data_IF_152687938111
#
_entry.id   IF_152687938111
#
_cell.length_a   1.000
_cell.length_b   1.000
_cell.length_c   1.000
_cell.angle_alpha   90.00
_cell.angle_beta   90.00
_cell.angle_gamma   90.00
#
_symmetry.space_group_name_H-M   'P 1'
#
loop_
_entity.id
_entity.type
_entity.pdbx_description
1 polymer ?
#
# COMPACT_ATOMS: atom_id res chain seq x y z
N UNK A 1 7.16 -16.16 -7.76
CA UNK A 1 5.52 -15.86 -8.00
C UNK A 1 5.13 -14.41 -6.99
N UNK A 2 4.40 -13.68 -8.02
CA UNK A 2 3.72 -12.59 -7.38
C UNK A 2 2.56 -12.93 -6.45
N UNK A 3 2.68 -12.52 -5.39
CA UNK A 3 1.40 -12.91 -4.05
C UNK A 3 0.24 -12.30 -5.24
N UNK A 4 -0.53 -13.68 -4.97
CA UNK A 4 -2.15 -12.92 -5.55
C UNK A 4 -3.18 -12.70 -4.39
N UNK A 5 -2.85 -13.54 -3.25
CA UNK A 5 -3.06 -13.45 -1.57
C UNK A 5 -2.78 -13.04 -0.82
N UNK A 6 -3.31 -12.98 0.33
CA UNK A 6 -2.92 -12.06 1.41
C UNK A 6 -2.07 -13.20 2.28
N UNK A 7 -2.95 -14.45 2.13
CA UNK A 7 -1.75 -15.90 2.75
C UNK A 7 -0.39 -15.80 1.93
N UNK A 8 -0.62 -15.48 0.75
CA UNK A 8 1.06 -15.23 -0.18
C UNK A 8 2.23 -14.47 0.46
N UNK A 9 0.98 -12.98 0.33
CA UNK A 9 1.72 -12.03 1.12
C UNK A 9 2.43 -12.18 2.12
N UNK A 10 1.61 -12.57 3.38
CA UNK A 10 1.98 -12.67 4.57
C UNK A 10 2.97 -13.68 4.57
N UNK A 11 2.82 -15.39 4.01
CA UNK A 11 3.94 -16.10 4.01
C UNK A 11 5.20 -15.24 3.43
N UNK A 12 5.01 -14.35 2.41
CA UNK A 12 6.26 -13.75 1.94
C UNK A 12 7.19 -12.19 3.14
N UNK A 13 6.30 -12.17 4.29
CA UNK A 13 6.79 -11.39 4.86
C UNK A 13 6.39 -10.28 4.79
N UNK A 14 5.59 -9.79 3.37
CA UNK A 14 4.91 -8.61 3.70
C UNK A 14 3.54 -8.32 4.70
N UNK A 15 3.99 -6.70 5.14
CA UNK A 15 2.78 -6.61 6.66
C UNK A 15 1.49 -5.88 5.82
N UNK A 16 2.16 -5.34 4.45
CA UNK A 16 1.37 -4.05 4.24
C UNK A 16 0.56 -4.02 2.56
N UNK A 17 -0.46 -3.89 2.24
CA UNK A 17 -0.82 -3.75 0.89
C UNK A 17 -1.14 -2.30 0.06
N UNK A 18 0.25 -2.16 -0.93
CA UNK A 18 0.20 -0.86 -1.56
C UNK A 18 -0.91 -1.01 -2.75
N UNK A 19 -1.50 0.49 -2.56
CA UNK A 19 -2.65 0.19 -3.50
C UNK A 19 -2.10 1.98 -4.52
N UNK A 20 -2.03 1.83 -5.21
CA UNK A 20 -1.94 3.32 -6.18
C UNK A 20 -3.27 4.04 -6.38
N UNK A 21 -3.68 5.14 -5.98
CA UNK A 21 -4.48 5.77 -6.84
C UNK A 21 -3.69 6.61 -7.58
N UNK A 22 -4.68 7.07 -8.51
CA UNK A 22 -3.96 8.37 -9.64
C UNK A 22 -3.47 9.73 -8.56
N UNK A 23 -3.90 9.76 -7.53
CA UNK A 23 -3.66 10.87 -6.84
C UNK A 23 -2.46 10.84 -5.79
N UNK A 24 -2.15 9.64 -5.15
CA UNK A 24 -1.18 9.29 -4.11
C UNK A 24 -1.42 7.69 -4.06
N UNK A 25 -0.19 7.27 -3.36
CA UNK A 25 0.51 5.52 -2.98
C UNK A 25 -0.28 6.05 -1.72
N UNK A 26 -1.05 4.33 -1.53
CA UNK A 26 -1.39 4.36 0.07
C UNK A 26 -0.69 2.89 0.11
N UNK A 27 -0.60 2.87 1.49
CA UNK A 27 -0.61 1.14 2.06
C UNK A 27 -1.08 1.41 3.27
N UNK A 28 -1.82 0.01 2.91
CA UNK A 28 -3.08 -0.37 4.30
C UNK A 28 -2.30 -1.54 4.36
N UNK A 29 -2.26 -2.11 6.31
CA UNK A 29 -1.62 -2.94 6.94
C UNK A 29 -2.54 -3.73 6.74
N UNK A 30 -1.78 -5.08 6.93
CA UNK A 30 -2.71 -6.65 6.85
C UNK A 30 -3.54 -6.37 8.05
N UNK A 31 -3.23 -5.76 9.25
CA UNK A 31 -3.70 -5.94 10.98
C UNK A 31 -4.93 -5.12 10.63
N UNK A 32 -4.99 -3.75 9.82
CA UNK A 32 -6.34 -3.27 9.68
C UNK A 32 -7.77 -3.97 8.99
N UNK A 33 -7.15 -5.02 8.20
CA UNK A 33 -7.98 -5.70 7.68
C UNK A 33 -8.10 -6.76 8.06
N UNK A 34 -8.68 -7.42 9.34
CA UNK A 34 -8.85 -8.88 10.18
C UNK A 34 -9.73 -9.56 9.13
N UNK A 35 -11.23 -8.69 8.64
CA UNK A 35 -12.09 -9.62 7.87
C UNK A 35 -11.80 -10.07 6.54
N UNK A 36 -10.55 -9.45 6.50
CA UNK A 36 -10.06 -9.89 5.11
C UNK A 36 -9.80 -11.01 4.72
N UNK A 37 -10.52 -12.30 4.14
CA UNK A 37 -10.22 -13.66 3.90
C UNK A 37 -8.41 -13.88 3.59
N UNK A 38 -7.59 -14.71 3.68
CA UNK A 38 -6.41 -14.56 3.31
C UNK A 38 -5.99 -15.17 1.99
N UNK A 39 -7.09 -16.15 1.42
CA UNK A 39 -7.20 -16.70 0.08
C UNK A 39 -7.91 -15.53 -0.93
N UNK A 40 -8.19 -14.53 -0.53
CA UNK A 40 -9.19 -13.49 -1.69
C UNK A 40 -7.92 -12.77 -2.31
N UNK A 41 -8.48 -13.22 -3.74
CA UNK A 41 -7.28 -11.71 -4.61
C UNK A 41 -7.27 -10.16 -4.44
N UNK A 42 -5.97 -9.85 -4.01
CA UNK A 42 -5.23 -8.59 -3.28
C UNK A 42 -6.24 -7.37 -4.10
N UNK A 43 -6.82 -7.94 -5.70
CA UNK A 43 -6.89 -6.93 -6.78
C UNK A 43 -8.57 -6.63 -6.24
N UNK A 44 -9.31 -7.84 -5.53
CA UNK A 44 -10.80 -7.78 -5.25
C UNK A 44 -10.87 -6.35 -4.00
N UNK A 45 -9.78 -6.81 -3.22
CA UNK A 45 -9.93 -5.44 -2.16
C UNK A 45 -9.58 -3.68 -2.82
N UNK A 46 -8.87 -4.11 -3.68
CA UNK A 46 -8.57 -2.79 -4.69
C UNK A 46 -9.94 -1.99 -5.00
N UNK A 47 -10.70 -3.24 -5.50
CA UNK A 47 -11.79 -2.60 -6.25
C UNK A 47 -12.85 -2.15 -5.42
N UNK A 48 -12.81 -3.03 -4.14
CA UNK A 48 -13.65 -2.34 -3.40
C UNK A 48 -13.46 -0.78 -1.99
N UNK A 49 -12.15 -0.60 -2.37
CA UNK A 49 -11.78 0.68 -2.05
C UNK A 49 -11.72 1.57 -2.66
N UNK A 50 -12.56 2.71 -2.42
CA UNK A 50 -11.89 3.69 -3.30
C UNK A 50 -11.35 4.58 -2.98
N UNK A 51 -10.09 5.17 -3.68
CA UNK A 51 -9.47 6.48 -3.45
C UNK A 51 -10.41 7.58 -2.66
N UNK A 52 -10.00 9.08 -2.29
CA UNK A 52 -10.77 9.94 -1.40
C UNK A 52 -10.86 10.73 -2.86
N UNK A 53 -12.32 11.29 -2.66
CA UNK A 53 -12.88 11.67 -4.00
C UNK A 53 -12.66 12.44 -5.04
N UNK A 54 -11.10 13.05 -4.72
CA UNK A 54 -10.09 13.59 -5.91
C UNK A 54 -9.74 12.70 -7.01
N UNK A 55 -9.39 11.63 -6.15
CA UNK A 55 -9.27 10.20 -7.97
C UNK A 55 -10.46 10.20 -7.81
N UNK A 56 -10.91 10.00 -9.35
CA UNK A 56 -12.27 9.13 -9.50
C UNK A 56 -11.87 7.76 -10.24
N UNK A 57 -10.65 7.61 -9.93
CA UNK A 57 -10.46 6.02 -10.67
C UNK A 57 -10.17 5.47 -9.35
N UNK A 58 -10.74 3.71 -9.51
CA UNK A 58 -9.99 2.95 -8.85
C UNK A 58 -8.92 2.64 -8.57
N UNK A 59 -8.34 2.55 -7.26
CA UNK A 59 -7.14 2.10 -6.94
C UNK A 59 -6.85 0.67 -7.77
N UNK A 60 -4.93 0.81 -8.31
CA UNK A 60 -4.54 -0.48 -8.79
C UNK A 60 -3.71 -0.70 -7.80
N UNK A 61 -3.85 -2.46 -7.56
CA UNK A 61 -3.00 -3.20 -6.60
C UNK A 61 -1.34 -2.77 -7.41
N UNK A 62 -0.57 -2.34 -6.50
CA UNK A 62 1.12 -2.44 -6.95
C UNK A 62 1.66 -3.55 -6.44
N UNK A 63 0.74 -4.15 -5.55
CA UNK A 63 1.60 -5.39 -4.83
C UNK A 63 1.64 -5.30 -3.36
N UNK A 64 2.03 -6.43 -2.35
CA UNK A 64 2.20 -6.50 -1.37
C UNK A 64 3.82 -5.64 -0.92
N UNK A 65 4.10 -4.93 0.33
CA UNK A 65 4.94 -4.28 0.94
C UNK A 65 5.27 -5.05 2.16
N UNK A 66 6.78 -4.95 2.49
CA UNK A 66 7.17 -5.30 3.83
C UNK A 66 7.76 -3.98 4.58
N UNK A 67 7.57 -4.38 5.92
CA UNK A 67 8.49 -3.46 6.79
C UNK A 67 9.90 -2.78 6.01
N UNK A 68 10.38 -3.78 5.33
CA UNK A 68 11.55 -3.12 4.52
C UNK A 68 11.22 -1.78 3.83
N UNK A 69 10.22 -2.41 2.37
CA UNK A 69 10.00 -1.69 1.86
C UNK A 69 9.12 -0.21 1.64
N UNK A 70 9.01 -0.24 3.00
CA UNK A 70 8.01 0.88 3.91
C UNK A 70 8.64 1.79 4.23
N UNK A 71 10.12 1.15 5.53
CA UNK A 71 10.92 1.86 5.81
C UNK A 71 11.91 2.82 4.60
N UNK A 72 12.16 1.94 3.89
CA UNK A 72 12.88 2.32 2.83
C UNK A 72 12.49 3.70 1.85
N UNK A 73 10.88 3.73 1.65
CA UNK A 73 10.33 5.13 1.28
C UNK A 73 10.39 5.86 2.22
N UNK A 74 9.51 5.73 3.44
CA UNK A 74 9.84 6.90 4.50
C UNK A 74 11.39 7.21 4.58
N UNK A 75 12.64 6.33 4.87
CA UNK A 75 13.80 7.42 4.78
C UNK A 75 13.91 8.10 3.37
N UNK A 76 13.27 7.76 2.17
CA UNK A 76 13.43 8.22 1.25
C UNK A 76 12.71 9.84 1.08
N UNK A 77 11.76 9.89 1.83
CA UNK A 77 10.76 10.93 2.00
C UNK A 77 11.21 11.74 2.96
N UNK A 78 12.11 11.39 4.33
CA UNK A 78 12.87 12.50 5.04
C UNK A 78 14.22 12.52 4.59
N UNK A 79 14.52 12.38 3.71
CA UNK A 79 15.80 12.48 2.62
C UNK A 79 15.55 14.05 2.01
N UNK A 80 14.20 14.10 1.76
CA UNK A 80 13.85 15.52 0.77
C UNK A 80 14.47 16.89 2.03
N UNK A 81 15.32 17.60 1.90
CA UNK A 81 15.17 18.47 2.65
C UNK A 81 14.22 19.73 2.91
N UNK A 82 14.18 19.82 4.00
CA UNK A 82 12.81 21.25 3.94
C UNK A 82 13.90 22.48 3.74
N UNK A 83 13.51 22.68 2.68
CA UNK A 83 14.40 24.07 2.35
C UNK A 83 13.45 25.05 3.13
N UNK A 84 13.61 24.82 4.09
CA UNK A 84 12.75 25.87 5.06
C UNK A 84 13.83 27.21 5.13
N UNK A 85 13.52 28.17 4.02
CA UNK A 85 13.84 29.62 4.57
C UNK A 85 13.41 29.79 5.62
N UNK A 86 14.02 30.22 6.89
CA UNK A 86 13.86 31.23 7.67
C UNK A 86 14.18 32.37 7.47
N UNK A 87 13.26 33.52 7.33
CA UNK A 87 13.35 34.56 6.86
C UNK A 87 14.17 35.49 7.79
#
# INVERSE_FOLDING_TARGET
>A
MDPRTKADAIAAGKTHLRLRCACKTVDVPWDLLPAYPDDVPLHLFARRMRCKDRCKEPPKVVGPIGPDDTERERLEISRRPVTGTVV
#
